data_IF_412300079716
#
_entry.id   IF_412300079716
#
_cell.length_a   1.000
_cell.length_b   1.000
_cell.length_c   1.000
_cell.angle_alpha   90.00
_cell.angle_beta   90.00
_cell.angle_gamma   90.00
#
_symmetry.space_group_name_H-M   'P 1'
#
loop_
_entity.id
_entity.type
_entity.pdbx_description
1 polymer ?
#
# COMPACT_ATOMS: atom_id res chain seq x y z
N UNK A 1 -7.08 7.02 10.66
CA UNK A 1 -5.52 7.50 9.86
C UNK A 1 -6.13 7.39 8.19
N UNK A 2 -5.11 7.87 7.56
CA UNK A 2 -5.92 8.01 5.94
C UNK A 2 -4.32 6.82 4.87
N UNK A 3 -4.62 6.14 4.02
CA UNK A 3 -4.06 5.94 2.72
C UNK A 3 -3.83 6.95 1.70
N UNK A 4 -2.77 7.63 1.57
CA UNK A 4 -2.99 8.40 -0.17
C UNK A 4 -1.85 7.33 -0.68
N UNK A 5 -2.69 6.89 -2.18
CA UNK A 5 -2.10 6.15 -2.82
C UNK A 5 -1.53 7.16 -4.18
N UNK A 6 -0.19 6.74 -4.43
CA UNK A 6 0.92 7.71 -5.33
C UNK A 6 1.29 6.43 -6.15
N UNK A 7 1.28 6.86 -7.19
CA UNK A 7 2.03 6.09 -8.36
C UNK A 7 3.14 6.64 -9.30
N UNK A 8 4.32 6.48 -8.96
CA UNK A 8 5.65 6.65 -9.32
C UNK A 8 5.94 6.54 -10.71
N UNK A 9 5.61 5.70 -11.21
CA UNK A 9 5.55 5.08 -12.99
C UNK A 9 4.72 5.92 -13.43
N UNK A 10 3.39 6.62 -13.47
CA UNK A 10 3.02 7.05 -14.45
C UNK A 10 2.84 8.46 -13.92
N UNK A 11 2.07 9.53 -13.82
CA UNK A 11 2.16 11.00 -13.62
C UNK A 11 2.92 11.61 -12.39
N UNK A 12 3.54 10.60 -12.06
CA UNK A 12 4.00 10.90 -10.42
C UNK A 12 3.09 11.45 -9.25
N UNK A 13 1.69 11.01 -9.00
CA UNK A 13 0.87 12.05 -8.35
C UNK A 13 0.16 11.15 -7.96
N UNK A 14 -0.58 11.85 -6.60
CA UNK A 14 -1.34 11.06 -5.84
C UNK A 14 -2.78 10.65 -6.37
N UNK A 15 -3.53 9.71 -6.43
CA UNK A 15 -4.52 9.15 -7.24
C UNK A 15 -5.88 8.90 -6.66
N UNK A 16 -6.11 9.03 -4.78
CA UNK A 16 -6.88 8.07 -4.22
C UNK A 16 -6.03 8.36 -2.94
N UNK A 17 -7.31 8.07 -2.04
CA UNK A 17 -7.14 7.94 -0.99
C UNK A 17 -8.25 6.77 -0.48
N UNK A 18 -7.87 6.11 0.84
CA UNK A 18 -8.36 5.54 2.01
C UNK A 18 -8.48 5.41 3.24
N UNK A 19 -9.51 4.99 4.07
CA UNK A 19 -9.32 5.31 5.23
C UNK A 19 -8.72 3.66 6.23
N UNK A 20 -8.07 3.88 7.16
CA UNK A 20 -7.64 2.41 7.47
C UNK A 20 -8.40 2.08 8.27
N UNK A 21 -9.14 1.01 8.36
CA UNK A 21 -10.47 0.42 9.35
C UNK A 21 -9.47 -0.79 10.42
N UNK A 22 -8.54 -1.38 10.00
CA UNK A 22 -7.85 -2.39 10.67
C UNK A 22 -6.48 -2.29 9.96
N UNK A 23 -5.45 -2.92 11.26
CA UNK A 23 -4.25 -3.49 10.57
C UNK A 23 -3.84 -4.72 11.53
N UNK A 24 -3.84 -5.69 10.72
CA UNK A 24 -3.34 -7.38 10.76
C UNK A 24 -2.19 -7.87 10.94
N UNK A 25 -1.51 -8.83 11.59
CA UNK A 25 -0.33 -9.15 11.30
C UNK A 25 -0.27 -10.94 11.30
N UNK A 26 0.39 -11.56 10.07
CA UNK A 26 0.21 -12.73 9.88
C UNK A 26 1.94 -13.41 10.13
N UNK A 27 2.14 -14.55 10.56
CA UNK A 27 3.58 -15.00 10.32
C UNK A 27 3.49 -16.10 8.98
N UNK A 28 2.77 -16.62 8.40
CA UNK A 28 2.30 -16.93 7.37
C UNK A 28 1.35 -16.64 6.37
N UNK A 29 2.13 -16.09 5.34
CA UNK A 29 1.09 -15.13 4.18
C UNK A 29 0.44 -16.18 3.26
N UNK A 30 0.11 -17.57 3.53
CA UNK A 30 -0.97 -18.01 2.69
C UNK A 30 -2.18 -17.90 3.99
N UNK A 31 -2.19 -17.84 5.09
CA UNK A 31 -3.13 -17.10 5.80
C UNK A 31 -4.13 -16.12 5.62
N UNK A 32 -3.04 -14.96 5.00
CA UNK A 32 -3.44 -13.76 4.06
C UNK A 32 -4.72 -14.07 2.84
N UNK A 33 -3.77 -15.36 2.03
CA UNK A 33 -4.70 -15.60 0.59
C UNK A 33 -5.56 -16.61 1.03
N UNK A 34 -6.15 -17.17 2.22
CA UNK A 34 -7.39 -18.06 2.98
C UNK A 34 -8.12 -17.01 3.33
N UNK A 35 -8.03 -16.17 4.41
CA UNK A 35 -8.61 -15.13 4.77
C UNK A 35 -8.97 -13.84 4.10
N UNK A 36 -8.26 -13.39 2.52
CA UNK A 36 -8.44 -12.13 2.08
C UNK A 36 -8.81 -12.36 0.32
N UNK A 37 -8.57 -13.53 0.08
CA UNK A 37 -8.57 -14.10 -1.54
C UNK A 37 -9.18 -12.84 -2.71
N UNK A 38 -10.21 -12.99 -2.13
CA UNK A 38 -11.00 -11.56 -2.76
C UNK A 38 -11.03 -10.44 -2.75
N UNK A 39 -10.38 -9.94 -1.60
CA UNK A 39 -10.12 -8.30 -1.16
C UNK A 39 -8.97 -8.26 -1.35
N UNK A 40 -8.08 -8.76 -2.23
CA UNK A 40 -6.62 -8.49 -2.39
C UNK A 40 -6.33 -7.48 -3.41
N UNK A 41 -5.55 -6.78 -3.83
CA UNK A 41 -5.02 -5.78 -5.05
C UNK A 41 -4.61 -6.42 -6.12
N UNK A 42 -3.94 -7.58 -5.50
CA UNK A 42 -3.08 -8.56 -6.16
C UNK A 42 -4.02 -10.15 -6.60
N UNK A 43 -4.46 -10.44 -7.71
CA UNK A 43 -4.74 -11.84 -7.90
C UNK A 43 -3.20 -12.74 -7.11
N UNK A 44 -4.19 -13.98 -6.59
CA UNK A 44 -3.66 -15.51 -6.18
C UNK A 44 -2.34 -15.53 -7.15
N UNK A 45 -2.43 -15.69 -8.00
CA UNK A 45 -0.78 -16.16 -8.50
C UNK A 45 0.18 -14.78 -8.51
N UNK A 46 0.04 -13.27 -8.72
CA UNK A 46 0.40 -12.61 -8.59
C UNK A 46 0.99 -12.11 -6.68
N UNK A 47 0.01 -12.87 -5.80
CA UNK A 47 0.39 -13.10 -4.43
C UNK A 47 1.38 -13.96 -4.28
N UNK A 48 1.38 -14.84 -4.87
CA UNK A 48 2.24 -16.61 -4.70
C UNK A 48 3.74 -15.88 -4.67
N UNK A 49 3.67 -15.48 -6.10
CA UNK A 49 4.91 -14.72 -6.79
C UNK A 49 5.83 -13.60 -6.03
N UNK A 50 4.80 -12.73 -5.09
CA UNK A 50 5.62 -11.90 -4.38
C UNK A 50 5.42 -12.31 -3.73
N UNK A 51 4.96 -13.47 -2.51
CA UNK A 51 5.50 -13.90 -1.69
C UNK A 51 7.57 -15.24 -1.74
N UNK A 52 7.16 -15.61 -3.02
CA UNK A 52 8.61 -16.72 -3.46
C UNK A 52 9.50 -15.41 -3.69
N UNK A 53 9.34 -14.42 -4.30
CA UNK A 53 10.58 -13.19 -4.51
C UNK A 53 11.02 -12.46 -3.36
N UNK A 54 9.75 -12.35 -2.93
CA UNK A 54 10.51 -11.64 -1.15
C UNK A 54 11.13 -12.74 -0.43
N UNK A 55 10.56 -13.90 -0.25
CA UNK A 55 11.38 -15.34 0.10
C UNK A 55 13.20 -15.35 -0.51
N UNK A 56 13.09 -15.29 -1.88
CA UNK A 56 14.54 -15.11 -2.44
C UNK A 56 15.46 -14.02 -2.28
N UNK A 57 14.51 -12.89 -1.83
CA UNK A 57 15.34 -11.61 -1.84
C UNK A 57 16.22 -11.09 -0.27
N UNK A 58 14.91 -11.92 0.63
CA UNK A 58 14.90 -11.67 1.99
C UNK A 58 15.22 -12.49 2.76
N UNK A 59 15.27 -14.15 2.18
CA UNK A 59 15.14 -15.38 2.86
C UNK A 59 16.27 -15.81 3.70
N UNK A 60 17.37 -15.56 2.56
CA UNK A 60 18.72 -15.66 2.83
C UNK A 60 19.37 -14.97 3.75
N UNK A 61 19.13 -15.57 5.07
CA UNK A 61 20.14 -15.23 6.39
C UNK A 61 19.50 -14.24 7.43
N UNK A 62 18.00 -13.91 7.68
CA UNK A 62 17.66 -13.22 8.49
C UNK A 62 16.46 -14.98 9.60
N UNK A 63 17.06 -15.12 10.49
CA UNK A 63 16.90 -15.97 11.64
C UNK A 63 15.57 -16.22 11.86
N UNK A 64 14.68 -14.55 11.73
CA UNK A 64 13.32 -14.75 11.89
C UNK A 64 12.59 -13.80 10.58
N UNK A 65 11.66 -14.16 10.13
CA UNK A 65 10.62 -14.56 9.12
C UNK A 65 10.01 -13.18 10.35
N UNK A 66 9.68 -12.06 9.58
CA UNK A 66 9.25 -10.81 9.77
C UNK A 66 7.90 -11.31 9.67
N UNK A 67 6.87 -10.75 10.31
CA UNK A 67 5.41 -10.85 10.01
C UNK A 67 5.12 -10.20 8.55
N UNK A 68 3.71 -10.52 7.85
CA UNK A 68 3.00 -9.89 7.29
C UNK A 68 2.02 -8.44 7.69
N UNK A 69 1.94 -7.53 7.12
CA UNK A 69 1.32 -6.89 7.41
C UNK A 69 0.41 -6.78 6.50
N UNK A 70 -1.24 -6.72 7.11
CA UNK A 70 -2.64 -6.29 6.03
C UNK A 70 -2.99 -5.26 6.67
N UNK A 71 -3.42 -4.81 5.84
CA UNK A 71 -4.66 -3.37 6.01
C UNK A 71 -5.63 -3.31 5.47
N UNK A 72 -6.58 -3.27 6.20
CA UNK A 72 -7.84 -3.64 5.71
C UNK A 72 -8.12 -1.62 5.31
N UNK A 73 -9.16 -1.72 4.38
CA UNK A 73 -9.06 -0.03 3.70
C UNK A 73 -10.63 0.21 3.26
N UNK A 74 -11.44 1.06 4.15
CA UNK A 74 -12.56 1.32 3.99
C UNK A 74 -12.33 2.75 3.25
N UNK A 75 -13.89 3.22 2.63
CA UNK A 75 -13.85 4.13 1.99
C UNK A 75 -13.04 5.01 0.83
N UNK A 76 -12.90 3.85 0.49
CA UNK A 76 -11.82 3.48 -0.91
C UNK A 76 -12.31 5.05 -2.00
N UNK A 77 -11.58 5.70 -2.04
CA UNK A 77 -11.80 6.98 -3.03
C UNK A 77 -10.63 7.18 -4.34
N UNK A 78 -11.43 7.13 -5.46
CA UNK A 78 -10.12 8.22 -6.48
C UNK A 78 -10.40 9.13 -6.48
N UNK A 79 -9.45 10.08 -6.89
CA UNK A 79 -9.95 11.45 -7.31
C UNK A 79 -10.20 11.87 -8.38
N UNK A 80 -11.04 13.08 -8.62
CA UNK A 80 -11.38 13.25 -10.30
C UNK A 80 -10.02 13.81 -11.52
N UNK A 81 -9.01 14.21 -10.83
CA UNK A 81 -7.73 14.30 -11.07
C UNK A 81 -6.48 13.60 -10.52
N UNK A 82 -5.17 13.36 -10.97
CA UNK A 82 -4.43 13.30 -10.41
C UNK A 82 -3.33 14.85 -9.85
N UNK A 83 -3.29 14.88 -8.36
CA UNK A 83 -2.31 15.67 -7.80
C UNK A 83 -0.83 15.71 -7.75
N UNK A 84 -0.49 16.59 -8.56
CA UNK A 84 1.32 15.95 -8.22
C UNK A 84 1.73 16.53 -6.74
N UNK A 85 2.95 16.21 -5.96
CA UNK A 85 3.33 16.04 -4.91
C UNK A 85 4.07 17.32 -5.19
N UNK A 86 4.45 18.30 -4.47
CA UNK A 86 5.31 19.65 -4.04
C UNK A 86 6.81 19.20 -4.09
N UNK A 87 7.00 17.61 -3.88
CA UNK A 87 8.54 17.28 -4.12
C UNK A 87 8.45 15.52 -4.38
N UNK A 88 9.75 15.55 -4.83
CA UNK A 88 9.38 13.83 -5.17
C UNK A 88 9.23 13.35 -4.18
N UNK A 89 8.52 11.71 -4.19
CA UNK A 89 8.04 10.74 -3.23
C UNK A 89 9.36 9.61 -3.24
N UNK A 90 9.80 9.52 -2.14
CA UNK A 90 11.16 8.25 -2.13
C UNK A 90 10.43 6.74 -1.84
N UNK A 91 10.55 6.00 -2.63
CA UNK A 91 10.18 4.75 -2.77
C UNK A 91 9.58 3.53 -1.27
N UNK A 92 9.96 4.41 -0.56
CA UNK A 92 9.40 4.14 0.86
C UNK A 92 8.46 4.85 1.14
N UNK A 93 7.85 5.60 0.30
CA UNK A 93 6.80 6.71 0.73
C UNK A 93 7.10 7.97 1.65
N UNK A 94 5.98 8.32 2.35
CA UNK A 94 6.19 9.98 2.93
C UNK A 94 4.54 9.75 3.60
N UNK A 95 4.91 10.43 5.34
CA UNK A 95 3.90 10.70 5.84
C UNK A 95 3.34 12.24 5.19
N UNK A 96 1.98 11.97 4.48
CA UNK A 96 1.31 13.41 4.22
C UNK A 96 0.99 13.73 6.22
N UNK A 97 1.54 15.34 6.05
CA UNK A 97 0.67 15.88 7.07
C UNK A 97 -0.41 16.90 6.63
N UNK A 98 -1.26 17.02 7.51
CA UNK A 98 -2.56 18.06 7.67
C UNK A 98 -2.53 18.81 6.51
N UNK A 99 -1.67 19.92 6.64
CA UNK A 99 -0.97 21.13 6.06
C UNK A 99 -0.98 20.49 4.54
N UNK A 100 -0.16 19.58 4.20
CA UNK A 100 0.12 18.98 2.68
C UNK A 100 -1.67 17.94 2.09
N UNK A 101 -2.10 17.40 3.25
CA UNK A 101 -3.53 17.33 2.64
C UNK A 101 -4.07 17.67 2.64
N UNK A 102 -4.45 19.16 3.11
CA UNK A 102 -6.02 20.18 2.43
C UNK A 102 -4.92 20.52 1.18
N UNK A 103 -3.42 20.81 0.95
CA UNK A 103 -3.41 21.34 -0.81
C UNK A 103 -3.60 20.27 -1.46
N UNK A 104 -3.53 18.99 -1.22
CA UNK A 104 -3.75 18.17 -1.97
C UNK A 104 -5.72 18.43 -2.24
N UNK A 105 -6.40 18.32 -1.04
CA UNK A 105 -7.76 18.67 -1.34
C UNK A 105 -8.01 19.58 -2.56
N UNK A 106 -7.65 20.68 -1.63
CA UNK A 106 -7.91 22.33 -2.93
C UNK A 106 -7.12 22.13 -4.22
N UNK A 107 -6.09 20.95 -4.66
CA UNK A 107 -6.18 20.79 -5.96
C UNK A 107 -6.88 19.67 -6.49
N UNK A 108 -8.04 18.93 -5.65
CA UNK A 108 -8.53 17.51 -6.63
C UNK A 108 -9.97 18.78 -7.21
#
# INVERSE_FOLDING_TARGET
MKIIFYASREEQGFYGEAEIEEVEFFENPMKILEKYKNNLFLTEEEFKKYIEDSNKKWGYGKKKKKPWIVIILKNIRKYPKVVKPKRFIPVCGKYVKEDEYEQILKKL
#
